data_IF_736014664994
#
_entry.id   IF_736014664994
#
_cell.length_a   1.000
_cell.length_b   1.000
_cell.length_c   1.000
_cell.angle_alpha   90.00
_cell.angle_beta   90.00
_cell.angle_gamma   90.00
#
_symmetry.space_group_name_H-M   'P 1'
#
loop_
_entity.id
_entity.type
_entity.pdbx_description
1 polymer ?
#
# COMPACT_ATOMS: atom_id res chain seq x y z
N UNK A 1 4.26 0.84 7.46
CA UNK A 1 4.38 1.41 6.22
C UNK A 1 5.98 1.46 6.05
N UNK A 2 6.73 0.78 5.41
CA UNK A 2 8.38 0.94 4.89
C UNK A 2 8.62 1.80 3.58
N UNK A 3 9.12 2.62 3.79
CA UNK A 3 9.78 3.21 2.72
C UNK A 3 11.40 2.99 2.33
N UNK A 4 11.91 2.87 1.49
CA UNK A 4 13.21 2.36 1.58
C UNK A 4 13.83 3.54 0.21
N UNK A 5 14.73 3.95 0.42
CA UNK A 5 15.75 5.00 -0.89
C UNK A 5 16.57 3.29 -1.51
N UNK A 6 16.05 3.31 -2.68
CA UNK A 6 17.19 2.25 -3.80
C UNK A 6 17.38 2.82 -5.04
N UNK A 7 18.19 2.54 -5.76
CA UNK A 7 18.93 3.12 -6.82
C UNK A 7 19.14 1.71 -7.83
N UNK A 8 19.32 1.97 -9.50
CA UNK A 8 18.76 0.84 -10.38
C UNK A 8 19.26 1.76 -11.54
N UNK A 9 20.11 0.89 -12.35
CA UNK A 9 20.19 1.48 -13.93
C UNK A 9 19.66 2.09 -14.67
N UNK A 10 19.31 2.76 -15.45
CA UNK A 10 18.54 3.17 -16.55
C UNK A 10 18.55 3.05 -17.39
N UNK A 11 17.83 3.36 -18.56
CA UNK A 11 18.16 3.04 -19.86
C UNK A 11 19.38 3.26 -20.64
N UNK A 12 19.64 4.71 -20.28
CA UNK A 12 20.96 5.48 -20.09
C UNK A 12 22.11 4.82 -19.92
N UNK A 13 22.13 4.01 -19.27
CA UNK A 13 23.45 3.48 -18.01
C UNK A 13 23.40 4.53 -16.79
N UNK A 14 22.70 5.52 -16.31
CA UNK A 14 23.05 6.19 -15.07
C UNK A 14 22.07 5.51 -14.34
N UNK A 15 22.43 5.53 -13.39
CA UNK A 15 21.73 5.25 -11.85
C UNK A 15 20.32 5.58 -11.64
N UNK A 16 19.16 5.63 -11.40
CA UNK A 16 18.21 5.96 -11.18
C UNK A 16 17.64 5.88 -9.76
N UNK A 17 17.43 7.44 -9.07
CA UNK A 17 17.37 7.37 -7.95
C UNK A 17 15.56 7.03 -7.43
N UNK A 18 15.48 6.21 -6.72
CA UNK A 18 14.31 5.48 -6.14
C UNK A 18 13.77 5.29 -4.78
N UNK A 19 12.41 5.90 -4.40
CA UNK A 19 11.45 5.33 -3.51
C UNK A 19 10.64 3.75 -3.27
N UNK A 20 11.11 3.09 -2.64
CA UNK A 20 10.25 1.86 -3.03
C UNK A 20 9.44 1.85 -1.56
N UNK A 21 7.86 2.09 -1.66
CA UNK A 21 7.09 2.49 -0.40
C UNK A 21 6.13 0.99 -0.40
N UNK A 22 6.27 0.43 0.54
CA UNK A 22 5.76 -1.19 0.77
C UNK A 22 4.92 -1.31 2.29
N UNK A 23 3.99 -1.75 2.45
CA UNK A 23 3.02 -2.40 3.20
C UNK A 23 3.44 -3.46 4.14
N UNK A 24 3.44 -3.36 5.02
CA UNK A 24 4.26 -4.37 6.63
C UNK A 24 3.73 -5.95 6.08
N UNK A 25 2.68 -5.99 5.36
CA UNK A 25 2.04 -6.91 4.83
C UNK A 25 2.87 -7.49 3.46
N UNK A 26 2.68 -8.77 3.03
CA UNK A 26 2.89 -8.99 1.45
C UNK A 26 1.83 -7.78 0.64
N UNK A 27 2.26 -7.20 -0.42
CA UNK A 27 1.35 -6.38 -1.35
C UNK A 27 0.43 -7.33 -2.52
N UNK A 28 -0.52 -6.70 -2.10
CA UNK A 28 -1.54 -7.43 -3.10
C UNK A 28 -0.84 -7.29 -4.69
N UNK A 29 -0.51 -6.02 -4.91
CA UNK A 29 0.48 -6.00 -6.09
C UNK A 29 1.28 -4.89 -6.41
N UNK A 30 2.50 -4.71 -7.12
CA UNK A 30 3.52 -3.97 -7.44
C UNK A 30 2.96 -2.79 -8.28
N UNK A 31 3.13 -1.79 -8.15
CA UNK A 31 2.60 -0.46 -8.89
C UNK A 31 4.14 0.33 -9.09
N UNK A 32 4.35 0.49 -9.76
CA UNK A 32 5.54 1.50 -10.85
C UNK A 32 4.54 2.78 -10.94
N UNK A 33 5.37 3.78 -10.48
CA UNK A 33 4.48 4.99 -10.48
C UNK A 33 5.41 5.85 -11.02
N UNK A 34 5.29 6.15 -12.45
CA UNK A 34 5.90 7.21 -13.37
C UNK A 34 5.26 9.45 -12.65
N UNK A 35 5.68 9.23 -11.76
CA UNK A 35 5.41 11.10 -11.48
C UNK A 35 5.55 11.89 -12.52
N UNK A 36 5.10 13.61 -12.60
CA UNK A 36 5.74 14.49 -13.76
C UNK A 36 6.78 14.20 -13.60
N UNK A 37 7.17 14.88 -15.03
CA UNK A 37 9.07 14.80 -15.49
C UNK A 37 9.38 16.34 -14.99
N UNK A 38 8.34 16.73 -14.14
CA UNK A 38 8.89 18.07 -13.80
C UNK A 38 8.71 18.11 -12.28
N UNK A 39 8.50 17.04 -11.74
CA UNK A 39 8.61 17.06 -10.55
C UNK A 39 9.89 16.02 -9.90
N UNK A 40 9.47 15.59 -8.46
CA UNK A 40 10.89 14.47 -7.97
C UNK A 40 9.79 13.74 -7.48
N UNK A 41 10.65 12.57 -7.33
CA UNK A 41 10.06 11.69 -6.55
C UNK A 41 9.29 11.81 -4.89
N UNK A 42 10.11 13.10 -4.78
CA UNK A 42 9.96 13.60 -3.20
C UNK A 42 8.21 14.69 -3.46
N UNK A 43 8.14 15.31 -4.56
CA UNK A 43 6.70 15.72 -4.32
C UNK A 43 5.29 15.35 -3.66
N UNK A 44 5.14 16.18 -3.10
CA UNK A 44 3.86 16.00 -2.11
C UNK A 44 2.72 15.00 -2.91
N UNK A 45 2.28 15.19 -3.58
CA UNK A 45 1.12 14.14 -4.27
C UNK A 45 1.66 12.95 -4.70
N UNK A 46 2.99 12.80 -5.39
CA UNK A 46 3.26 11.53 -5.49
C UNK A 46 3.78 10.54 -4.36
N UNK A 47 4.29 11.21 -2.95
CA UNK A 47 4.38 10.83 -2.03
C UNK A 47 2.81 10.53 -0.93
N UNK A 48 1.64 11.58 -1.25
CA UNK A 48 0.40 10.91 -0.86
C UNK A 48 -0.32 10.05 -1.67
N UNK A 49 -0.10 10.06 -2.74
CA UNK A 49 -0.62 9.00 -3.66
C UNK A 49 0.02 7.81 -3.15
N UNK A 50 1.25 7.42 -3.13
CA UNK A 50 2.45 6.19 -2.72
C UNK A 50 1.75 5.57 -1.03
N UNK A 51 1.32 6.55 -0.19
CA UNK A 51 1.04 6.23 0.96
C UNK A 51 0.00 5.80 0.85
N UNK A 52 -1.14 6.27 0.37
CA UNK A 52 -2.72 5.82 0.30
C UNK A 52 -2.82 4.54 -0.41
N UNK A 53 -1.88 4.21 -1.45
CA UNK A 53 -2.12 2.44 -2.06
C UNK A 53 -1.24 1.93 -1.53
N UNK A 54 -0.49 2.27 -0.33
CA UNK A 54 0.19 1.60 0.37
C UNK A 54 -0.65 1.16 1.62
N UNK A 55 -1.35 1.94 2.05
CA UNK A 55 -2.28 1.88 3.25
C UNK A 55 -3.75 1.08 2.54
N UNK A 56 -3.98 0.74 1.10
CA UNK A 56 -5.06 0.21 0.53
C UNK A 56 -4.00 -1.53 0.23
N UNK A 57 -2.29 -1.61 0.57
CA UNK A 57 -2.15 -3.00 0.15
C UNK A 57 -1.25 -3.56 -0.77
N UNK A 58 -1.28 -1.85 -1.78
CA UNK A 58 -0.49 -2.21 -2.89
C UNK A 58 1.32 -1.85 -2.20
N UNK A 59 1.97 -2.26 -2.83
CA UNK A 59 3.61 -1.82 -2.85
C UNK A 59 3.80 -0.82 -4.54
N UNK A 60 4.50 0.29 -3.84
CA UNK A 60 4.61 1.49 -4.74
C UNK A 60 6.17 1.74 -5.38
N UNK A 61 7.10 1.48 -6.66
CA UNK A 61 7.99 2.10 -6.97
C UNK A 61 7.94 3.72 -7.62
N UNK A 62 8.44 4.73 -6.66
CA UNK A 62 8.30 5.76 -7.35
C UNK A 62 9.86 5.90 -7.89
N UNK A 63 10.05 6.47 -8.73
CA UNK A 63 11.45 6.38 -9.25
C UNK A 63 11.67 8.08 -10.07
N UNK A 64 12.79 8.89 -9.91
CA UNK A 64 13.21 9.94 -10.81
C UNK A 64 13.46 9.80 -11.72
N UNK A 65 13.37 10.02 -13.03
CA UNK A 65 14.06 9.63 -14.50
C UNK A 65 15.16 10.30 -14.77
N UNK A 66 16.34 9.99 -15.95
CA UNK A 66 17.49 10.12 -16.36
C UNK A 66 17.62 12.07 -15.93
N UNK A 67 18.54 12.69 -15.38
CA UNK A 67 18.86 14.10 -14.90
C UNK A 67 17.80 14.62 -14.29
N UNK A 68 16.86 13.58 -13.49
CA UNK A 68 15.79 14.63 -12.48
C UNK A 68 16.13 14.26 -11.52
N UNK A 69 16.04 14.96 -10.25
CA UNK A 69 15.89 14.70 -8.97
C UNK A 69 17.38 14.23 -8.11
N UNK A 70 17.13 12.92 -7.53
CA UNK A 70 18.33 12.48 -7.46
C UNK A 70 18.91 10.97 -8.63
N UNK A 71 18.30 11.18 -9.78
CA UNK A 71 18.92 10.25 -10.80
C UNK A 71 20.21 11.33 -11.06
N UNK A 72 21.20 10.18 -11.48
CA UNK A 72 22.30 10.20 -12.65
C UNK A 72 21.96 10.87 -13.80
N UNK A 73 22.74 11.37 -14.57
CA UNK A 73 23.33 11.96 -16.04
C UNK A 73 22.08 13.33 -15.93
N UNK A 74 22.39 13.94 -17.19
CA UNK A 74 21.58 15.61 -17.41
C UNK A 74 20.34 14.83 -18.33
N UNK A 75 19.38 15.58 -17.53
CA UNK A 75 18.10 15.84 -18.43
C UNK A 75 17.93 16.48 -20.42
N UNK A 76 18.88 16.89 -20.09
CA UNK A 76 18.88 18.18 -21.46
C UNK A 76 19.45 16.95 -22.79
N UNK A 77 20.25 15.60 -22.31
CA UNK A 77 20.50 14.93 -23.26
C UNK A 77 19.26 13.33 -23.30
N UNK A 78 18.01 13.52 -22.58
CA UNK A 78 17.08 12.42 -22.23
C UNK A 78 16.03 13.27 -23.34
N UNK A 79 15.25 11.86 -24.17
CA UNK A 79 14.15 12.18 -24.66
C UNK A 79 13.02 11.73 -24.38
N UNK A 80 12.27 11.58 -24.93
CA UNK A 80 10.92 10.83 -24.16
C UNK A 80 10.95 9.25 -24.17
N UNK A 81 11.11 8.72 -25.64
CA UNK A 81 11.89 7.80 -25.95
C UNK A 81 12.93 6.73 -24.67
N UNK A 82 13.91 7.83 -24.20
CA UNK A 82 15.12 6.92 -22.91
C UNK A 82 13.84 7.17 -22.14
N UNK A 83 13.34 7.89 -21.67
CA UNK A 83 12.23 8.33 -20.18
C UNK A 83 11.31 6.73 -20.23
N UNK A 84 10.88 6.28 -21.56
CA UNK A 84 10.00 5.01 -21.64
C UNK A 84 10.84 4.38 -21.19
N UNK A 85 11.94 3.75 -22.52
CA UNK A 85 13.67 3.29 -21.59
C UNK A 85 13.65 3.03 -19.82
N UNK A 86 13.64 4.50 -19.00
CA UNK A 86 14.01 3.98 -17.42
C UNK A 86 12.84 3.77 -16.97
N UNK A 87 11.35 3.88 -17.61
CA UNK A 87 10.32 3.38 -17.10
C UNK A 87 10.20 1.72 -16.69
N UNK A 88 10.70 1.41 -18.28
CA UNK A 88 10.92 -0.17 -18.15
C UNK A 88 11.85 -0.68 -17.31
N UNK A 89 13.06 0.26 -17.22
CA UNK A 89 14.20 -0.53 -16.20
C UNK A 89 13.51 -0.47 -14.50
N UNK A 90 12.69 0.35 -14.48
CA UNK A 90 12.57 0.34 -13.35
C UNK A 90 11.35 -0.62 -12.84
N UNK A 91 10.52 -1.21 -14.16
CA UNK A 91 9.55 -2.12 -13.50
C UNK A 91 10.09 -4.01 -14.39
N UNK A 92 11.56 -3.87 -14.53
CA UNK A 92 12.69 -4.90 -14.70
C UNK A 92 13.02 -4.98 -13.30
N UNK A 93 13.79 -3.72 -12.88
CA UNK A 93 14.35 -3.94 -10.99
C UNK A 93 13.43 -4.67 -10.31
N UNK A 94 12.07 -3.78 -10.28
CA UNK A 94 10.84 -4.12 -9.47
C UNK A 94 10.69 -5.52 -9.38
N UNK A 95 10.26 -6.68 -10.49
CA UNK A 95 10.46 -7.36 -11.30
C UNK A 95 11.61 -8.88 -10.45
N UNK A 96 12.93 -8.28 -10.41
CA UNK A 96 13.78 -8.88 -9.86
C UNK A 96 14.05 -9.20 -8.33
N UNK A 97 13.44 -8.06 -7.88
CA UNK A 97 14.20 -7.41 -6.38
C UNK A 97 12.35 -7.93 -5.56
N UNK A 98 12.11 -7.76 -6.08
CA UNK A 98 10.76 -7.73 -5.09
C UNK A 98 9.08 -8.73 -5.65
N UNK A 99 8.79 -8.07 -6.69
CA UNK A 99 7.57 -8.65 -7.88
C UNK A 99 6.80 -8.08 -8.57
N UNK A 100 6.10 -9.55 -9.58
CA UNK A 100 5.44 -8.61 -10.82
C UNK A 100 4.88 -7.27 -10.54
N UNK A 101 5.06 -6.26 -11.61
CA UNK A 101 5.10 -4.47 -11.94
C UNK A 101 3.53 -4.48 -12.58
N UNK A 102 2.52 -5.10 -11.44
CA UNK A 102 0.84 -5.57 -12.16
C UNK A 102 0.36 -4.25 -12.34
N UNK A 103 0.67 -2.89 -12.24
CA UNK A 103 -0.05 -2.01 -12.03
C UNK A 103 1.21 -0.34 -12.61
N UNK A 104 0.32 -0.36 -13.35
CA UNK A 104 1.50 1.22 -14.08
C UNK A 104 0.54 2.37 -13.54
N UNK A 105 1.20 3.27 -13.24
CA UNK A 105 0.71 4.25 -12.44
C UNK A 105 1.61 5.78 -13.41
N UNK A 106 0.54 6.49 -14.29
CA UNK A 106 1.63 8.00 -14.65
C UNK A 106 0.76 9.08 -14.39
N UNK A 107 1.47 9.82 -14.04
CA UNK A 107 1.22 11.86 -13.92
C UNK A 107 1.50 12.42 -15.02
N UNK A 108 0.98 13.37 -15.52
CA UNK A 108 1.51 14.02 -16.39
C UNK A 108 1.90 13.67 -17.55
N UNK A 109 3.11 14.07 -18.09
CA UNK A 109 3.84 13.40 -18.78
C UNK A 109 4.12 11.74 -18.71
N UNK A 110 4.59 11.74 -17.17
CA UNK A 110 4.42 10.20 -16.61
C UNK A 110 3.19 9.45 -17.08
N UNK A 111 2.33 10.13 -17.20
CA UNK A 111 1.13 9.92 -18.06
C UNK A 111 0.95 8.34 -19.83
N UNK A 112 1.53 9.59 -20.40
CA UNK A 112 2.24 9.50 -21.65
C UNK A 112 2.99 8.38 -21.99
N UNK A 113 3.94 8.52 -20.57
CA UNK A 113 4.88 7.77 -20.67
C UNK A 113 4.45 5.72 -20.38
N UNK A 114 3.35 5.72 -19.01
CA UNK A 114 3.08 4.44 -18.85
C UNK A 114 2.38 3.85 -20.01
N UNK A 115 1.60 5.04 -21.00
CA UNK A 115 0.88 4.09 -21.84
C UNK A 115 1.74 3.71 -23.10
N UNK A 116 3.03 4.28 -23.22
CA UNK A 116 3.93 4.19 -23.85
C UNK A 116 5.34 2.74 -24.06
N UNK A 117 5.21 2.80 -22.33
CA UNK A 117 5.83 1.24 -21.85
C UNK A 117 4.88 0.56 -21.96
N UNK A 118 3.91 0.74 -21.81
CA UNK A 118 2.53 -0.66 -21.23
C UNK A 118 2.95 -2.44 -21.82
N UNK A 119 2.77 -2.08 -23.37
CA UNK A 119 3.61 -2.73 -24.35
C UNK A 119 4.61 -3.50 -24.03
N UNK A 120 5.69 -3.28 -23.61
CA UNK A 120 7.14 -3.39 -23.03
C UNK A 120 7.52 -4.46 -21.51
N UNK A 121 6.43 -3.80 -20.63
CA UNK A 121 5.93 -4.85 -19.95
C UNK A 121 4.49 -5.25 -20.02
N UNK A 122 5.35 -6.84 -20.02
CA UNK A 122 4.09 -7.90 -20.53
C UNK A 122 3.67 -7.91 -18.90
N UNK A 123 3.93 -7.74 -17.66
CA UNK A 123 3.49 -7.83 -16.72
C UNK A 123 2.08 -7.15 -16.04
N UNK A 124 2.50 -5.74 -16.89
CA UNK A 124 1.34 -4.52 -16.64
C UNK A 124 -0.37 -5.32 -16.54
N UNK A 125 -0.67 -5.63 -15.89
CA UNK A 125 -2.35 -5.83 -16.12
C UNK A 125 -3.05 -4.49 -15.99
N UNK A 126 -2.75 -4.13 -15.14
CA UNK A 126 -3.50 -2.02 -15.28
C UNK A 126 -2.82 -1.37 -15.81
N UNK A 127 -3.13 -0.07 -16.13
CA UNK A 127 -2.85 1.28 -16.50
C UNK A 127 -3.85 2.21 -15.73
N UNK A 128 -3.10 3.28 -14.94
CA UNK A 128 -3.91 4.73 -14.37
C UNK A 128 -3.08 5.70 -15.06
N UNK A 129 -3.78 6.82 -15.48
CA UNK A 129 -3.24 8.03 -16.10
C UNK A 129 -3.89 9.29 -15.08
N UNK A 130 -3.27 9.93 -14.69
CA UNK A 130 -3.81 11.18 -13.80
C UNK A 130 -3.36 12.77 -14.65
N UNK A 131 -4.04 13.74 -14.95
CA UNK A 131 -3.53 14.69 -15.21
C UNK A 131 -2.91 14.55 -16.99
N UNK A 132 -2.79 13.01 -17.74
CA UNK A 132 -2.15 13.17 -18.86
C UNK A 132 -2.32 13.88 -19.99
N UNK A 133 -0.92 13.79 -20.96
CA UNK A 133 -1.53 14.82 -22.34
C UNK A 133 -2.16 13.80 -22.97
N UNK A 134 -2.80 13.57 -24.38
CA UNK A 134 -3.01 12.60 -25.47
C UNK A 134 -2.13 12.55 -26.33
N UNK A 135 -1.26 14.15 -26.49
CA UNK A 135 -0.24 14.04 -27.29
C UNK A 135 0.95 14.36 -26.22
N UNK A 136 2.00 13.58 -26.46
CA UNK A 136 2.88 14.66 -25.12
C UNK A 136 3.51 15.47 -25.52
N UNK A 137 3.89 16.37 -27.30
CA UNK A 137 3.75 17.79 -28.04
C UNK A 137 3.34 18.89 -27.16
N UNK A 138 1.88 18.27 -26.57
CA UNK A 138 0.92 19.09 -26.50
C UNK A 138 1.19 20.14 -25.27
N UNK A 139 2.23 19.51 -24.40
CA UNK A 139 2.79 19.86 -23.31
C UNK A 139 3.50 20.56 -23.70
N UNK A 140 4.15 20.71 -24.66
CA UNK A 140 5.28 22.13 -25.45
C UNK A 140 4.38 23.36 -25.49
N UNK A 141 3.99 23.44 -25.94
CA UNK A 141 2.49 24.47 -26.08
C UNK A 141 2.58 25.43 -24.43
N UNK A 142 3.00 24.67 -23.52
CA UNK A 142 2.99 25.31 -22.51
C UNK A 142 4.89 25.75 -22.39
N UNK A 143 5.72 25.91 -23.23
CA UNK A 143 7.15 26.79 -22.76
C UNK A 143 6.95 28.02 -23.17
N UNK A 144 5.90 28.61 -23.80
CA UNK A 144 5.71 30.09 -24.42
C UNK A 144 7.08 30.12 -25.51
N UNK A 145 7.56 31.53 -25.02
CA UNK A 145 8.54 31.85 -26.19
C UNK A 145 10.09 30.90 -25.90
N UNK A 146 9.60 29.83 -25.40
CA UNK A 146 11.02 28.81 -25.29
C UNK A 146 10.75 27.91 -26.51
N UNK A 147 10.06 27.22 -27.08
CA UNK A 147 9.58 26.65 -28.43
C UNK A 147 10.32 27.25 -29.58
N UNK A 148 9.92 28.65 -29.68
CA UNK A 148 10.94 29.57 -30.48
C UNK A 148 12.58 29.87 -30.77
N UNK A 149 12.94 29.27 -30.08
CA UNK A 149 14.22 29.44 -29.50
C UNK A 149 14.48 28.27 -29.30
N UNK A 150 14.33 26.73 -29.06
CA UNK A 150 14.34 25.04 -29.71
C UNK A 150 14.60 25.18 -31.03
N UNK A 151 13.59 25.96 -31.75
CA UNK A 151 13.32 25.86 -33.44
C UNK A 151 14.59 26.75 -34.01
N UNK A 152 14.86 27.37 -33.41
CA UNK A 152 16.48 28.32 -34.06
C UNK A 152 17.62 27.77 -33.31
N UNK A 153 18.26 27.71 -32.07
CA UNK A 153 18.83 27.75 -32.02
C UNK A 153 19.51 26.13 -31.19
N UNK A 154 18.36 25.17 -31.63
CA UNK A 154 18.49 23.11 -31.30
C UNK A 154 18.26 23.54 -29.54
N UNK A 155 18.34 24.30 -28.76
CA UNK A 155 17.95 24.21 -27.15
C UNK A 155 17.48 25.09 -26.88
N UNK A 156 16.88 25.61 -25.82
CA UNK A 156 16.48 26.55 -24.83
C UNK A 156 15.93 26.28 -23.72
N UNK A 157 16.25 27.11 -22.52
CA UNK A 157 15.88 26.80 -21.06
C UNK A 157 14.09 27.34 -20.94
N UNK A 158 13.41 26.21 -20.41
CA UNK A 158 12.36 26.57 -20.21
C UNK A 158 11.97 26.07 -18.55
N UNK A 159 10.66 26.95 -18.40
CA UNK A 159 10.08 26.86 -17.35
C UNK A 159 9.00 25.97 -16.98
N UNK A 160 8.84 24.47 -16.23
CA UNK A 160 7.90 23.93 -16.05
C UNK A 160 7.68 23.76 -14.22
N UNK A 161 6.46 23.79 -14.00
CA UNK A 161 5.67 23.61 -12.79
C UNK A 161 6.98 24.46 -11.67
N UNK A 162 7.44 25.35 -11.81
CA UNK A 162 8.03 26.27 -10.80
C UNK A 162 9.79 26.13 -11.34
N UNK A 163 10.23 24.97 -12.18
CA UNK A 163 11.39 24.25 -12.88
C UNK A 163 12.24 24.89 -13.70
N UNK A 164 13.40 25.18 -13.39
CA UNK A 164 14.26 25.33 -15.23
C UNK A 164 15.00 24.55 -15.79
N UNK A 165 14.58 23.81 -17.12
CA UNK A 165 15.27 22.58 -17.63
C UNK A 165 15.89 23.21 -18.68
N UNK A 166 17.16 22.57 -19.41
CA UNK A 166 17.15 23.15 -20.69
C UNK A 166 16.55 21.89 -21.52
N UNK A 167 15.77 22.18 -22.27
CA UNK A 167 15.27 20.78 -23.54
C UNK A 167 15.93 21.66 -24.96
N UNK A 168 16.24 20.52 -25.50
CA UNK A 168 16.92 20.14 -27.09
C UNK A 168 15.57 20.04 -27.93
N UNK A 169 16.10 20.15 -29.31
CA UNK A 169 15.02 19.90 -30.06
C UNK A 169 14.41 18.21 -30.39
N UNK A 170 15.69 17.48 -30.61
CA UNK A 170 15.44 16.63 -30.53
C UNK A 170 14.70 15.26 -29.50
N UNK A 171 13.91 15.81 -28.17
CA UNK A 171 13.13 15.86 -27.29
C UNK A 171 11.84 15.89 -27.85
N UNK A 172 11.73 17.07 -28.61
CA UNK A 172 10.17 17.72 -28.97
C UNK A 172 10.16 16.68 -30.35
N UNK A 173 10.87 16.98 -30.85
CA UNK A 173 10.81 15.39 -32.06
C UNK A 173 10.58 14.26 -31.92
N UNK A 174 11.02 13.64 -31.00
CA UNK A 174 10.94 12.42 -30.32
C UNK A 174 9.86 12.07 -30.25
N UNK A 175 9.18 13.34 -29.24
CA UNK A 175 7.92 13.45 -28.42
C UNK A 175 6.88 13.48 -29.43
N UNK A 176 7.13 14.08 -30.74
CA UNK A 176 6.12 14.65 -31.56
C UNK A 176 6.16 13.56 -32.45
N UNK A 177 7.07 12.17 -32.19
CA UNK A 177 7.02 11.15 -33.67
C UNK A 177 6.29 9.92 -32.77
N UNK A 178 6.08 10.09 -31.83
CA UNK A 178 5.31 9.13 -30.73
C UNK A 178 3.98 8.69 -31.23
N UNK A 179 3.75 7.33 -31.46
CA UNK A 179 2.07 6.93 -32.16
C UNK A 179 1.53 6.71 -31.00
N UNK A 180 0.93 7.80 -29.92
CA UNK A 180 0.57 7.45 -28.83
C UNK A 180 -1.30 7.09 -28.76
N UNK A 181 -1.51 7.70 -30.08
CA UNK A 181 -2.99 7.15 -30.49
C UNK A 181 -3.00 5.68 -30.90
N UNK A 182 -2.17 4.55 -31.30
CA UNK A 182 -2.03 3.88 -31.74
C UNK A 182 -1.69 2.71 -30.37
N UNK A 183 -0.75 3.29 -29.63
CA UNK A 183 -0.19 2.52 -28.73
C UNK A 183 -1.56 2.68 -27.89
N UNK A 184 -2.55 3.40 -27.34
CA UNK A 184 -3.41 3.38 -26.73
C UNK A 184 -4.76 2.67 -27.24
N UNK A 185 -4.73 2.88 -28.32
CA UNK A 185 -5.94 1.47 -28.85
C UNK A 185 -5.75 0.16 -28.97
N UNK A 186 -4.11 0.34 -29.10
CA UNK A 186 -3.57 -1.21 -28.75
C UNK A 186 -3.13 -1.81 -27.57
N UNK A 187 -3.57 -1.24 -26.54
CA UNK A 187 -3.54 -1.51 -24.89
C UNK A 187 -3.67 -2.27 -24.63
N UNK A 188 -4.83 -2.87 -24.67
CA UNK A 188 -5.40 -4.32 -24.38
C UNK A 188 -5.34 -4.46 -22.82
N UNK A 189 -5.16 -3.66 -22.06
CA UNK A 189 -4.90 -3.80 -20.53
C UNK A 189 -6.29 -2.84 -19.80
N UNK A 190 -6.57 -3.06 -18.84
CA UNK A 190 -7.54 -2.14 -18.22
C UNK A 190 -6.80 -0.98 -17.84
N UNK A 191 -7.62 0.57 -18.61
CA UNK A 191 -7.61 1.60 -18.20
C UNK A 191 -8.23 2.44 -17.57
N UNK A 192 -7.91 3.36 -16.49
CA UNK A 192 -8.09 4.24 -15.11
C UNK A 192 -8.04 6.06 -15.83
N UNK A 193 -8.43 6.71 -17.00
CA UNK A 193 -8.09 8.22 -16.45
C UNK A 193 -8.27 8.74 -15.69
N UNK A 194 -7.53 9.31 -14.58
CA UNK A 194 -8.35 10.84 -13.57
C UNK A 194 -7.94 12.03 -14.15
N UNK A 195 -8.53 13.03 -14.35
CA UNK A 195 -8.68 14.48 -14.69
C UNK A 195 -9.11 15.17 -14.05
N UNK A 196 -8.59 16.38 -13.61
CA UNK A 196 -9.68 17.25 -13.41
C UNK A 196 -10.30 18.37 -14.49
N UNK A 197 -11.45 18.78 -14.35
CA UNK A 197 -12.01 19.91 -15.46
C UNK A 197 -10.98 20.97 -15.29
N UNK A 198 -10.92 21.38 -14.32
CA UNK A 198 -10.20 22.77 -13.86
C UNK A 198 -8.49 23.10 -14.49
N UNK A 199 -7.72 21.58 -15.15
CA UNK A 199 -6.40 21.61 -15.33
C UNK A 199 -6.12 22.90 -16.61
N UNK A 200 -5.27 23.82 -15.81
CA UNK A 200 -4.88 24.76 -16.52
C UNK A 200 -3.67 24.22 -17.33
N UNK A 201 -2.73 23.16 -17.23
CA UNK A 201 -1.82 23.05 -17.44
C UNK A 201 -1.77 21.66 -18.69
N UNK A 202 -2.64 20.70 -18.37
CA UNK A 202 -3.09 19.52 -19.71
C UNK A 202 -4.91 19.86 -19.17
N UNK A 203 -5.61 20.75 -20.20
CA UNK A 203 -6.72 20.52 -20.51
C UNK A 203 -7.30 19.32 -20.20
N UNK A 204 -8.82 19.38 -19.53
CA UNK A 204 -9.32 17.57 -19.95
C UNK A 204 -9.88 17.16 -21.21
N UNK A 205 -9.88 17.92 -22.36
CA UNK A 205 -9.81 17.42 -23.44
C UNK A 205 -8.56 15.71 -24.05
N UNK A 206 -7.68 16.37 -23.17
CA UNK A 206 -6.31 15.48 -23.41
C UNK A 206 -7.07 13.82 -22.56
N UNK A 207 -7.82 14.29 -21.74
CA UNK A 207 -8.52 12.71 -20.74
C UNK A 207 -9.65 12.02 -21.79
N UNK A 208 -10.37 12.98 -22.03
CA UNK A 208 -11.50 12.98 -23.26
C UNK A 208 -11.21 12.07 -24.54
N UNK A 209 -9.90 12.56 -25.12
CA UNK A 209 -9.53 11.96 -26.32
C UNK A 209 -8.68 10.46 -25.50
N UNK A 210 -7.74 10.65 -24.79
CA UNK A 210 -7.37 9.07 -24.45
C UNK A 210 -8.45 8.00 -24.05
N UNK A 211 -9.33 8.68 -23.34
CA UNK A 211 -10.14 7.34 -23.22
C UNK A 211 -11.45 7.25 -24.47
N UNK A 212 -11.92 8.06 -25.35
CA UNK A 212 -12.51 7.65 -25.99
C UNK A 212 -11.01 6.92 -27.28
N UNK A 213 -9.89 6.87 -27.74
CA UNK A 213 -9.50 6.52 -28.48
C UNK A 213 -8.64 4.57 -27.66
N UNK A 214 -9.12 4.48 -26.54
CA UNK A 214 -8.79 3.48 -25.55
C UNK A 214 -9.87 1.99 -25.79
N UNK A 215 -9.71 1.13 -25.94
CA UNK A 215 -10.54 -0.11 -26.27
C UNK A 215 -11.34 -0.03 -24.59
N UNK A 216 -12.43 -1.06 -24.35
CA UNK A 216 -12.90 -1.53 -23.45
C UNK A 216 -11.88 -2.94 -22.51
N UNK A 217 -11.84 -2.79 -21.03
CA UNK A 217 -12.40 -2.02 -20.11
C UNK A 217 -11.57 -0.88 -19.94
N UNK A 218 -12.56 0.40 -19.66
CA UNK A 218 -11.76 1.61 -19.73
C UNK A 218 -12.85 2.31 -18.75
N UNK A 219 -12.19 3.77 -18.11
CA UNK A 219 -12.55 3.79 -16.85
C UNK A 219 -11.99 5.57 -17.08
N UNK A 220 -13.29 6.49 -16.70
CA UNK A 220 -12.56 7.82 -16.94
C UNK A 220 -13.65 8.25 -15.65
N UNK A 221 -12.61 9.68 -14.34
CA UNK A 221 -13.14 9.53 -13.12
C UNK A 221 -12.96 11.15 -13.02
N UNK A 222 -13.46 12.22 -12.62
CA UNK A 222 -13.40 13.58 -12.79
C UNK A 222 -12.72 13.86 -11.50
N UNK A 223 -11.48 14.52 -11.24
CA UNK A 223 -10.96 15.11 -9.92
C UNK A 223 -11.22 16.61 -9.33
N UNK A 224 -12.83 17.16 -9.94
CA UNK A 224 -13.44 17.84 -9.50
C UNK A 224 -12.46 19.34 -9.54
N UNK A 225 -12.44 20.02 -8.61
CA UNK A 225 -11.72 20.99 -8.55
C UNK A 225 -9.91 21.22 -8.20
N UNK A 226 -9.43 19.65 -8.47
CA UNK A 226 -7.86 19.52 -8.10
C UNK A 226 -7.20 20.38 -8.90
N UNK A 227 -5.95 20.91 -8.42
CA UNK A 227 -5.10 21.34 -9.44
C UNK A 227 -4.51 20.26 -10.55
N UNK A 228 -3.55 20.72 -11.36
CA UNK A 228 -2.73 19.82 -12.25
C UNK A 228 -1.62 18.81 -11.33
N UNK A 229 -1.19 19.18 -10.11
CA UNK A 229 -0.48 18.81 -10.09
C UNK A 229 -0.58 17.81 -8.39
N UNK A 230 -1.78 18.10 -7.88
CA UNK A 230 -2.32 17.19 -6.85
C UNK A 230 -1.84 17.90 -5.53
N UNK A 231 -1.49 18.94 -5.72
CA UNK A 231 -0.75 19.79 -4.45
C UNK A 231 -1.74 19.14 -3.27
N UNK A 232 -3.21 18.66 -3.06
CA UNK A 232 -3.91 18.92 -2.02
C UNK A 232 -3.68 17.35 -1.47
N UNK A 233 -3.54 17.14 -0.43
CA UNK A 233 -3.50 15.94 0.73
C UNK A 233 -4.69 15.33 0.00
N UNK A 234 -5.90 15.63 0.40
CA UNK A 234 -7.40 15.64 -0.21
C UNK A 234 -7.39 14.96 -1.23
N UNK A 235 -6.92 15.75 -2.58
CA UNK A 235 -7.21 15.52 -3.82
C UNK A 235 -6.18 14.08 -3.87
N UNK A 236 -5.15 13.87 -3.66
CA UNK A 236 -3.98 13.50 -3.81
C UNK A 236 -4.54 11.40 -3.45
N UNK A 237 -5.16 11.56 -1.72
CA UNK A 237 -5.88 10.45 -1.35
C UNK A 237 -7.00 9.95 -2.08
N UNK A 238 -8.19 11.12 -2.40
CA UNK A 238 -9.24 10.78 -3.67
C UNK A 238 -8.73 9.72 -4.35
N UNK A 239 -7.69 10.21 -5.44
CA UNK A 239 -7.30 9.90 -6.30
C UNK A 239 -6.82 8.71 -5.83
N UNK A 240 -6.12 8.25 -5.12
CA UNK A 240 -5.08 7.24 -4.72
C UNK A 240 -6.58 6.08 -4.04
N UNK A 241 -7.24 6.73 -3.71
CA UNK A 241 -8.62 5.24 -2.99
C UNK A 241 -9.57 4.77 -4.18
N UNK A 242 -9.75 6.01 -5.00
CA UNK A 242 -9.71 5.40 -6.26
C UNK A 242 -9.19 4.49 -7.39
N UNK A 243 -7.57 4.85 -7.37
CA UNK A 243 -7.60 3.73 -8.08
C UNK A 243 -7.20 2.67 -7.28
N UNK A 244 -6.96 2.20 -5.64
CA UNK A 244 -6.73 1.32 -5.48
C UNK A 244 -8.06 0.25 -5.36
N UNK A 245 -9.73 0.93 -5.80
CA UNK A 245 -10.73 0.64 -5.41
C UNK A 245 -11.12 -0.30 -6.88
N UNK A 246 -10.39 0.50 -7.70
CA UNK A 246 -10.66 0.19 -9.25
C UNK A 246 -9.81 -1.13 -9.41
N UNK A 247 -8.46 -0.77 -8.97
CA UNK A 247 -7.26 -1.36 -9.38
C UNK A 247 -7.47 -3.49 -8.79
N UNK A 248 -8.28 -3.09 -7.65
CA UNK A 248 -8.76 -4.59 -6.68
C UNK A 248 -9.68 -5.30 -7.77
N UNK A 249 -10.44 -4.71 -8.96
CA UNK A 249 -11.35 -5.51 -9.78
C UNK A 249 -10.25 -6.20 -10.85
N UNK A 250 -8.98 -5.71 -10.88
CA UNK A 250 -8.11 -6.64 -12.28
C UNK A 250 -7.25 -7.08 -11.48
N UNK A 251 -6.81 -6.61 -10.54
CA UNK A 251 -6.01 -7.26 -9.28
C UNK A 251 -6.49 -7.76 -8.38
N UNK A 252 -6.91 -9.03 -8.42
CA UNK A 252 -7.20 -9.87 -7.19
C UNK A 252 -6.32 -9.87 -6.41
N UNK A 253 -6.65 -9.78 -5.15
CA UNK A 253 -5.62 -10.45 -3.84
C UNK A 253 -4.96 -11.80 -4.66
N UNK A 254 -3.78 -12.46 -4.26
CA UNK A 254 -3.47 -13.72 -4.26
C UNK A 254 -4.36 -14.55 -3.82
N UNK A 255 -5.19 -15.51 -4.62
CA UNK A 255 -6.00 -16.44 -3.43
C UNK A 255 -4.95 -16.96 -2.69
N UNK A 256 -5.67 -17.19 -1.12
CA UNK A 256 -4.93 -18.00 -0.21
C UNK A 256 -4.93 -18.97 -0.93
N UNK A 257 -3.86 -19.43 -1.65
CA UNK A 257 -3.26 -20.71 -2.07
C UNK A 257 -2.48 -21.38 -0.56
N UNK A 258 -2.58 -22.57 -0.37
CA UNK A 258 -2.34 -23.71 0.42
C UNK A 258 -0.91 -23.84 -0.15
N UNK A 259 -0.25 -22.97 -1.02
CA UNK A 259 1.24 -23.20 -1.31
C UNK A 259 1.51 -21.64 -1.73
N UNK A 260 1.88 -20.69 -0.56
CA UNK A 260 2.70 -19.39 -1.08
C UNK A 260 3.81 -19.32 -1.21
N UNK A 261 4.65 -19.55 -2.31
CA UNK A 261 6.08 -19.35 -2.29
C UNK A 261 6.64 -18.08 -1.18
N UNK A 262 7.57 -18.55 -0.44
CA UNK A 262 8.28 -17.87 0.53
C UNK A 262 9.19 -16.68 -0.18
N UNK A 263 9.11 -15.67 -0.35
CA UNK A 263 10.42 -14.60 -0.32
C UNK A 263 11.66 -15.36 -0.07
N UNK A 264 12.64 -15.96 -0.80
CA UNK A 264 13.39 -16.32 -0.80
C UNK A 264 14.71 -15.44 0.36
N UNK A 265 14.71 -15.65 1.73
CA UNK A 265 15.33 -14.76 2.53
C UNK A 265 14.63 -14.44 3.74
N UNK A 266 13.00 -14.70 3.88
CA UNK A 266 12.02 -14.21 5.12
C UNK A 266 11.77 -15.80 5.41
N UNK A 267 12.76 -16.55 6.29
CA UNK A 267 12.10 -17.48 6.95
C UNK A 267 10.54 -17.32 7.97
N UNK A 268 9.63 -17.66 7.54
CA UNK A 268 8.48 -17.53 8.85
C UNK A 268 8.93 -18.07 10.22
N UNK A 269 8.59 -17.72 11.22
CA UNK A 269 8.90 -18.06 12.32
C UNK A 269 8.44 -19.50 12.81
N UNK A 270 8.71 -20.17 13.22
CA UNK A 270 8.11 -21.60 13.79
C UNK A 270 6.77 -21.30 14.46
N UNK A 271 5.79 -22.51 14.49
CA UNK A 271 4.59 -22.28 15.10
C UNK A 271 5.32 -22.38 17.04
N UNK A 272 4.33 -21.38 17.72
CA UNK A 272 5.22 -21.22 19.23
C UNK A 272 5.93 -20.28 19.26
N UNK A 273 5.98 -19.69 18.36
CA UNK A 273 7.27 -18.55 18.26
C UNK A 273 6.98 -17.11 17.50
N UNK A 274 6.43 -16.02 18.74
CA UNK A 274 6.53 -14.71 18.44
C UNK A 274 7.59 -13.55 19.06
N UNK A 275 7.86 -12.90 17.49
CA UNK A 275 9.25 -12.03 17.75
C UNK A 275 8.11 -10.67 17.85
N UNK A 276 9.02 -9.49 18.79
CA UNK A 276 8.01 -8.93 19.09
C UNK A 276 9.40 -7.85 19.13
N UNK A 277 9.21 -6.51 18.14
CA UNK A 277 10.25 -5.60 17.54
C UNK A 277 9.88 -4.07 17.49
N UNK A 278 10.41 -3.27 17.86
CA UNK A 278 10.32 -1.81 18.31
C UNK A 278 9.70 -1.40 16.67
N UNK A 279 8.89 -0.43 16.95
CA UNK A 279 8.17 0.63 15.48
C UNK A 279 8.20 1.82 16.01
N UNK A 280 8.35 3.03 15.05
CA UNK A 280 7.91 4.42 15.27
C UNK A 280 6.73 4.40 15.97
N UNK A 281 7.07 5.15 16.89
CA UNK A 281 5.93 5.20 17.87
C UNK A 281 6.52 5.59 19.41
N UNK A 282 5.84 6.01 20.61
CA UNK A 282 6.20 6.00 21.68
C UNK A 282 6.47 4.60 22.46
N UNK A 283 5.03 3.92 22.22
CA UNK A 283 5.05 2.10 22.95
C UNK A 283 4.75 1.23 21.66
N UNK A 284 4.82 1.88 20.06
CA UNK A 284 4.33 0.96 19.30
C UNK A 284 5.73 0.08 19.26
N UNK A 285 4.75 -1.21 18.63
CA UNK A 285 5.54 -2.54 18.62
C UNK A 285 5.18 -3.31 17.39
N UNK A 286 6.15 -4.05 16.84
CA UNK A 286 5.11 -4.82 15.68
C UNK A 286 5.41 -6.36 16.51
N UNK A 287 4.50 -7.36 16.41
CA UNK A 287 4.20 -8.51 17.14
C UNK A 287 4.26 -9.28 16.10
N UNK A 288 5.28 -10.20 15.21
CA UNK A 288 4.96 -11.63 14.32
C UNK A 288 4.98 -12.73 15.06
N UNK A 289 4.10 -13.71 14.69
CA UNK A 289 3.61 -15.10 14.84
C UNK A 289 3.53 -15.33 13.42
N UNK A 290 4.70 -16.65 13.09
CA UNK A 290 3.98 -17.52 11.87
C UNK A 290 4.44 -16.58 10.75
N UNK A 291 2.93 -16.16 10.00
CA UNK A 291 3.08 -15.52 8.54
C UNK A 291 2.24 -13.58 9.01
N UNK A 292 1.97 -14.10 10.26
CA UNK A 292 0.89 -12.86 10.69
C UNK A 292 1.59 -11.65 11.73
N UNK A 293 0.96 -10.37 11.35
CA UNK A 293 2.35 -9.28 11.70
C UNK A 293 0.76 -8.21 12.24
N UNK A 294 0.56 -7.69 13.43
CA UNK A 294 0.05 -7.18 14.61
C UNK A 294 0.47 -5.95 15.28
N UNK A 295 0.07 -4.98 15.01
CA UNK A 295 0.56 -3.61 15.89
C UNK A 295 -0.15 -3.87 17.67
N UNK A 296 0.76 -3.34 17.98
CA UNK A 296 0.69 -3.53 19.85
C UNK A 296 1.29 -1.96 20.04
N UNK A 297 0.49 -1.60 20.70
CA UNK A 297 0.35 0.19 21.59
C UNK A 297 -0.28 0.31 22.58
N UNK A 298 0.14 1.48 23.69
CA UNK A 298 -0.98 2.06 24.53
C UNK A 298 -1.62 2.86 24.06
N UNK A 299 -2.71 2.99 24.71
CA UNK A 299 -3.64 4.15 24.16
C UNK A 299 -2.96 5.43 24.27
N UNK A 300 -3.37 7.08 24.12
CA UNK A 300 -2.67 7.99 24.20
C UNK A 300 -2.46 8.39 25.62
N UNK A 301 -3.80 8.33 26.59
CA UNK A 301 -4.22 8.85 28.11
C UNK A 301 -2.83 8.10 28.55
N UNK A 302 -2.22 7.04 28.35
CA UNK A 302 -0.75 6.56 28.58
C UNK A 302 0.14 6.75 28.29
N UNK A 303 0.52 7.64 27.20
CA UNK A 303 1.75 7.90 26.54
C UNK A 303 1.85 7.04 25.52
N UNK A 304 1.00 6.49 24.84
CA UNK A 304 1.51 5.77 23.69
C UNK A 304 0.55 6.43 22.50
N UNK A 305 0.03 5.69 21.56
CA UNK A 305 0.12 6.76 19.88
C UNK A 305 -1.32 5.95 19.56
N UNK A 306 -1.71 5.17 20.71
CA UNK A 306 -3.34 4.25 19.62
C UNK A 306 -3.33 3.69 18.35
N UNK A 307 -1.56 2.96 18.14
CA UNK A 307 -1.46 2.43 16.98
C UNK A 307 -2.46 0.79 16.82
N UNK A 308 -2.50 0.47 17.93
CA UNK A 308 -3.04 -0.62 18.12
C UNK A 308 -3.48 -1.61 19.58
N UNK A 309 -3.31 -2.46 19.46
CA UNK A 309 -3.72 -3.22 20.64
C UNK A 309 -3.02 -3.22 22.03
N UNK A 310 -3.00 -2.98 22.70
CA UNK A 310 -2.46 -3.15 23.78
C UNK A 310 -2.47 -4.44 24.60
N UNK A 311 -1.36 -4.66 25.44
CA UNK A 311 -0.57 -5.98 26.11
C UNK A 311 -1.39 -6.70 26.42
N UNK A 312 -2.20 -5.48 27.52
CA UNK A 312 -3.47 -6.60 27.79
C UNK A 312 -4.68 -7.05 27.36
N UNK A 313 -4.89 -6.08 25.92
CA UNK A 313 -6.13 -6.55 25.33
C UNK A 313 -5.49 -7.83 24.60
N UNK A 314 -4.14 -7.94 24.19
CA UNK A 314 -4.02 -9.02 23.28
C UNK A 314 -3.95 -10.05 24.41
N UNK A 315 -3.72 -10.25 25.61
CA UNK A 315 -3.83 -11.20 26.48
C UNK A 315 -5.02 -11.48 26.83
N UNK A 316 -5.98 -10.60 27.00
CA UNK A 316 -7.85 -10.76 26.94
C UNK A 316 -8.18 -11.62 25.43
N UNK A 317 -7.59 -10.85 24.62
CA UNK A 317 -7.80 -11.31 23.03
C UNK A 317 -7.96 -13.22 23.10
N UNK A 318 -6.29 -13.06 23.38
CA UNK A 318 -6.01 -14.67 23.67
C UNK A 318 -6.99 -15.53 24.25
N UNK A 319 -7.16 -15.16 25.48
CA UNK A 319 -8.24 -15.75 26.41
C UNK A 319 -9.19 -16.08 25.39
N UNK A 320 -9.75 -15.34 24.95
CA UNK A 320 -11.37 -14.75 24.27
C UNK A 320 -11.31 -15.81 23.51
N UNK A 321 -10.55 -15.86 22.60
CA UNK A 321 -10.13 -16.32 20.71
C UNK A 321 -10.30 -17.86 21.57
N UNK A 322 -9.52 -18.46 22.40
CA UNK A 322 -9.60 -19.35 22.56
C UNK A 322 -10.67 -19.86 23.63
N UNK A 323 -11.42 -19.19 24.25
CA UNK A 323 -12.79 -19.90 24.65
C UNK A 323 -13.97 -20.24 23.51
N UNK A 324 -13.88 -19.21 22.58
CA UNK A 324 -14.71 -19.12 21.83
C UNK A 324 -14.07 -20.06 20.66
N UNK A 325 -13.13 -21.12 20.40
CA UNK A 325 -13.07 -21.59 19.73
C UNK A 325 -13.39 -23.06 20.35
N UNK A 326 -13.11 -23.06 21.71
CA UNK A 326 -13.35 -24.54 22.30
C UNK A 326 -14.69 -24.69 22.55
N UNK A 327 -15.21 -23.21 22.72
CA UNK A 327 -17.29 -23.80 22.53
C UNK A 327 -17.59 -23.91 21.55
N UNK A 328 -16.85 -23.64 20.45
CA UNK A 328 -17.74 -24.18 19.04
C UNK A 328 -17.10 -25.94 18.95
N UNK A 329 -15.90 -25.58 18.86
CA UNK A 329 -15.76 -27.17 18.79
C UNK A 329 -16.43 -28.14 19.47
N UNK A 330 -16.33 -27.97 20.89
CA UNK A 330 -16.85 -29.07 22.18
C UNK A 330 -18.51 -28.99 21.21
N UNK A 331 -18.93 -27.77 20.93
CA UNK A 331 -20.87 -28.14 20.47
C UNK A 331 -20.66 -28.63 19.01
N UNK A 332 -19.86 -28.20 18.34
CA UNK A 332 -19.67 -29.48 16.98
C UNK A 332 -19.41 -30.95 16.81
N UNK A 333 -18.45 -31.40 17.95
CA UNK A 333 -18.42 -32.62 18.62
C UNK A 333 -19.67 -33.65 19.20
N UNK A 334 -20.79 -32.60 19.88
CA UNK A 334 -21.82 -33.01 19.82
C UNK A 334 -23.21 -32.85 19.31
N UNK A 335 -22.78 -32.18 17.98
CA UNK A 335 -23.91 -32.17 16.84
C UNK A 335 -24.86 -30.79 17.51
N UNK A 336 -24.59 -30.29 18.62
CA UNK A 336 -25.39 -29.08 19.20
C UNK A 336 -25.42 -27.56 18.42
N UNK A 337 -27.04 -27.33 18.24
CA UNK A 337 -27.06 -26.11 17.05
C UNK A 337 -26.87 -25.36 18.03
N UNK A 338 -25.10 -24.76 17.91
CA UNK A 338 -24.60 -23.37 18.11
C UNK A 338 -24.45 -22.36 17.30
N UNK A 339 -25.22 -21.44 17.14
CA UNK A 339 -24.84 -20.58 15.87
C UNK A 339 -23.77 -19.59 16.26
N UNK A 340 -23.73 -19.25 16.90
CA UNK A 340 -22.51 -17.64 17.54
C UNK A 340 -22.51 -17.68 19.11
N UNK A 341 -20.94 -17.28 19.42
CA UNK A 341 -20.44 -17.30 20.52
C UNK A 341 -19.54 -15.91 20.93
N UNK A 342 -20.21 -15.21 21.50
CA UNK A 342 -19.44 -13.89 21.80
C UNK A 342 -19.10 -13.81 23.15
N UNK A 343 -17.45 -13.83 23.28
CA UNK A 343 -17.11 -13.57 24.91
C UNK A 343 -16.19 -12.08 25.09
N UNK A 344 -16.84 -11.51 25.95
CA UNK A 344 -16.70 -10.37 26.42
C UNK A 344 -15.84 -10.48 27.69
N UNK A 345 -14.38 -9.63 27.43
CA UNK A 345 -13.32 -9.71 28.40
C UNK A 345 -13.50 -8.43 29.09
N UNK A 346 -13.07 -8.35 30.44
CA UNK A 346 -12.41 -6.97 31.09
C UNK A 346 -11.01 -7.74 31.79
N UNK A 347 -10.04 -6.59 32.26
CA UNK A 347 -9.33 -6.91 32.58
C UNK A 347 -9.21 -5.57 33.92
N UNK A 348 -8.95 -5.81 35.62
CA UNK A 348 -9.00 -4.44 36.71
C UNK A 348 -7.72 -5.24 37.27
N UNK A 349 -6.79 -4.02 38.43
CA UNK A 349 -6.87 -4.73 39.19
C UNK A 349 -7.52 -4.39 40.63
N UNK A 350 -7.40 -5.24 41.70
CA UNK A 350 -8.32 -5.17 42.48
C UNK A 350 -7.62 -5.84 43.94
N UNK A 351 -8.38 -5.30 44.97
CA UNK A 351 -7.46 -5.60 46.69
C UNK A 351 -7.80 -7.02 46.86
N UNK A 352 -6.55 -7.72 47.08
CA UNK A 352 -7.09 -9.47 47.33
C UNK A 352 -7.59 -9.69 48.50
N UNK A 353 -8.22 -8.64 49.27
CA UNK A 353 -9.42 -8.94 50.25
C UNK A 353 -10.58 -8.42 49.65
N UNK A 354 -10.60 -8.12 47.96
CA UNK A 354 -11.67 -8.31 47.54
C UNK A 354 -12.06 -9.65 46.54
N UNK A 355 -11.12 -10.76 46.58
CA UNK A 355 -11.07 -11.47 45.97
C UNK A 355 -11.40 -12.87 47.21
N UNK A 356 -12.75 -13.32 47.65
CA UNK A 356 -12.94 -14.68 48.46
C UNK A 356 -12.15 -16.03 48.08
N UNK A 357 -12.05 -16.17 47.23
CA UNK A 357 -11.94 -16.97 46.38
C UNK A 357 -9.82 -17.16 45.93
N UNK A 358 -9.47 -16.34 46.01
CA UNK A 358 -7.90 -15.77 45.52
C UNK A 358 -7.30 -16.74 46.79
N UNK A 359 -6.08 -17.12 46.19
CA UNK A 359 -4.76 -17.77 47.70
C UNK A 359 -4.29 -16.31 48.19
N UNK A 360 -3.81 -15.48 47.32
CA UNK A 360 -2.85 -14.24 48.03
C UNK A 360 -4.44 -13.45 48.78
N UNK A 361 -3.90 -13.24 49.82
CA UNK A 361 -4.82 -12.47 50.78
C UNK A 361 -4.52 -11.07 50.88
N UNK A 362 -2.95 -10.38 50.70
CA UNK A 362 -2.53 -9.04 50.76
C UNK A 362 -2.08 -8.52 49.21
N UNK A 363 -2.48 -7.07 49.08
CA UNK A 363 -1.77 -6.52 47.82
C UNK A 363 -3.32 -6.14 47.05
N UNK A 364 -2.75 -6.05 45.41
CA UNK A 364 -3.35 -5.94 44.31
C UNK A 364 -3.56 -7.37 43.65
N UNK A 365 -4.56 -7.90 43.45
CA UNK A 365 -4.45 -8.87 42.42
C UNK A 365 -4.84 -8.31 40.96
N UNK A 366 -4.54 -9.05 39.64
CA UNK A 366 -5.27 -8.75 38.40
C UNK A 366 -6.40 -9.75 38.63
N UNK A 367 -7.47 -9.32 38.00
CA UNK A 367 -8.88 -10.10 37.83
C UNK A 367 -9.48 -9.76 36.38
N UNK A 368 -9.65 -10.84 35.66
CA UNK A 368 -9.91 -11.07 34.67
C UNK A 368 -11.73 -11.20 35.00
N UNK A 369 -12.35 -10.18 34.28
CA UNK A 369 -13.76 -10.68 33.93
C UNK A 369 -14.55 -11.20 32.89
N UNK A 370 -15.62 -12.25 32.52
CA UNK A 370 -15.87 -12.91 31.35
C UNK A 370 -16.94 -12.89 31.25
N UNK A 371 -17.54 -12.77 29.95
CA UNK A 371 -18.72 -12.86 29.58
C UNK A 371 -19.21 -13.62 28.19
N UNK A 372 -19.63 -15.14 28.48
CA UNK A 372 -20.37 -15.27 27.48
C UNK A 372 -21.97 -15.63 27.35
N UNK A 373 -21.84 -15.56 25.57
CA UNK A 373 -23.01 -14.99 25.23
C UNK A 373 -23.46 -16.24 23.89
N UNK A 374 -24.30 -17.25 24.10
CA UNK A 374 -24.41 -18.38 23.52
C UNK A 374 -25.95 -18.18 22.50
N UNK A 375 -25.52 -17.82 21.05
CA UNK A 375 -26.76 -17.41 19.89
C UNK A 375 -26.89 -19.25 19.67
N UNK A 376 -28.12 -19.75 19.20
CA UNK A 376 -28.87 -20.78 18.64
C UNK A 376 -30.31 -21.54 19.76
N UNK A 377 -30.59 -22.55 19.00
CA UNK A 377 -31.56 -23.23 19.75
C UNK A 377 -30.94 -24.33 20.65
N UNK A 378 -30.36 -23.82 21.71
CA UNK A 378 -29.95 -24.45 22.35
C UNK A 378 -30.55 -24.82 24.09
N UNK A 379 -30.80 -26.16 24.36
CA UNK A 379 -31.36 -26.04 26.06
C UNK A 379 -30.81 -25.52 27.10
N UNK A 380 -31.45 -25.65 28.40
CA UNK A 380 -30.45 -25.51 29.57
C UNK A 380 -29.43 -26.23 29.86
N UNK A 381 -29.54 -27.38 29.71
CA UNK A 381 -28.44 -28.64 29.86
C UNK A 381 -27.40 -28.14 29.20
N UNK A 382 -28.03 -27.82 27.89
CA UNK A 382 -26.41 -27.08 26.67
C UNK A 382 -25.73 -26.08 27.09
N UNK A 383 -26.51 -25.33 27.42
CA UNK A 383 -26.14 -23.80 27.95
C UNK A 383 -25.16 -24.46 29.37
N UNK A 384 -25.57 -24.74 29.91
CA UNK A 384 -25.12 -24.87 31.47
C UNK A 384 -23.43 -25.85 31.28
N UNK A 385 -23.20 -26.83 30.67
CA UNK A 385 -22.25 -27.54 30.06
C UNK A 385 -21.22 -26.59 28.95
N UNK A 386 -22.19 -25.74 28.28
CA UNK A 386 -20.86 -25.34 27.18
C UNK A 386 -20.77 -23.75 28.45
N UNK A 387 -21.22 -23.13 29.11
CA UNK A 387 -20.56 -22.54 30.29
C UNK A 387 -19.13 -22.97 31.21
N UNK A 388 -19.07 -24.54 31.22
CA UNK A 388 -18.60 -25.25 32.02
C UNK A 388 -17.93 -25.82 31.15
N UNK A 389 -17.51 -26.02 29.94
CA UNK A 389 -16.32 -25.95 28.46
C UNK A 389 -15.64 -24.76 28.40
N UNK A 390 -16.29 -23.19 28.91
CA UNK A 390 -15.51 -22.42 28.58
C UNK A 390 -14.21 -21.94 29.53
N UNK A 391 -14.16 -22.54 30.66
CA UNK A 391 -13.43 -22.70 32.14
C UNK A 391 -12.12 -23.67 31.57
N UNK A 392 -11.80 -24.25 30.56
CA UNK A 392 -11.32 -26.18 30.16
C UNK A 392 -10.67 -25.31 28.65
N UNK A 393 -10.39 -24.17 27.94
CA UNK A 393 -9.92 -23.47 26.76
C UNK A 393 -7.96 -23.88 27.16
N UNK A 394 -7.21 -24.44 26.09
CA UNK A 394 -5.87 -24.33 26.70
C UNK A 394 -5.09 -22.98 27.46
N UNK A 395 -5.74 -21.56 26.64
CA UNK A 395 -5.21 -20.33 27.53
C UNK A 395 -5.63 -20.33 29.30
N UNK A 396 -6.95 -20.47 29.00
CA UNK A 396 -6.82 -20.73 30.35
C UNK A 396 -6.55 -21.45 31.49
N UNK A 397 -6.42 -22.51 30.85
CA UNK A 397 -5.45 -23.53 31.75
C UNK A 397 -4.08 -22.99 32.13
N UNK A 398 -3.60 -22.45 31.17
CA UNK A 398 -2.18 -21.73 31.14
C UNK A 398 -2.36 -20.85 32.03
N UNK A 399 -3.09 -19.53 32.04
CA UNK A 399 -3.67 -18.85 32.95
C UNK A 399 -3.60 -19.12 34.55
N UNK A 400 -4.02 -20.17 34.36
CA UNK A 400 -4.57 -21.13 36.64
C UNK A 400 -3.55 -21.94 36.60
N UNK A 401 -2.03 -22.08 36.03
CA UNK A 401 -1.38 -23.28 35.94
C UNK A 401 0.03 -22.22 36.61
N UNK A 402 0.90 -22.75 37.12
CA UNK A 402 2.35 -22.70 37.32
C UNK A 402 3.01 -21.80 35.74
N UNK A 403 3.54 -21.16 35.81
CA UNK A 403 4.11 -20.69 34.17
C UNK A 403 5.43 -19.99 35.05
N UNK A 404 6.59 -20.90 34.11
CA UNK A 404 7.93 -20.79 34.54
C UNK A 404 8.29 -19.54 33.40
N UNK A 405 8.42 -18.28 33.66
CA UNK A 405 9.27 -17.40 32.53
C UNK A 405 10.75 -17.05 32.22
N UNK A 406 11.68 -17.90 31.53
CA UNK A 406 13.21 -17.69 31.63
C UNK A 406 13.48 -16.62 30.80
N UNK A 407 14.30 -15.33 31.10
CA UNK A 407 14.87 -14.52 30.66
C UNK A 407 16.46 -14.87 30.12
N UNK A 408 16.97 -14.05 28.98
CA UNK A 408 18.23 -14.02 28.46
C UNK A 408 18.79 -13.10 27.78
N UNK A 409 19.77 -12.41 28.19
CA UNK A 409 20.12 -11.64 26.76
C UNK A 409 21.19 -12.23 26.14
N UNK A 410 20.73 -11.87 24.59
CA UNK A 410 21.29 -12.67 23.41
C UNK A 410 22.68 -11.29 22.83
#
# INVERSE_FOLDING_TARGET
MTSLKVEFPGSLGHLLAARLDKPNTLPRAWAVFAHCFTCSKDSKAAAYISRALVEAGFGVLRFDFTGLGGSGGDFANTHFSSNVGDLVAAADWLRSEHGTPALLIGHSLGGAAVLAAAHRIADARAVVTLGAPFEPAHVTRHFGGGLALIESNGEARVTLSGREFTLRREFLDDVASQPQAERIHALHRPLLVLHAPSDTIVGVDNARRIFEQALHPKSFVSLDDADHLLNSQSDATYAAGLIAAWAKRYLPAPAPSSEVASTPGAESLPVGVVRVSDRSGNFAVNVEAGRHTLVSDEPVGVGGDDLGLGPYDLLLGALGACTAMTLRLYARHKKWPLEDVRVTLTHAKIHAADCAECETKEGKIDRIGRTVELAGPLDEPQRARLLEIADKCPVHRTLTSEVEIQTRLS
#
